data_IF_598820662155
#
_entry.id   IF_598820662155
#
_cell.length_a   1.000
_cell.length_b   1.000
_cell.length_c   1.000
_cell.angle_alpha   90.00
_cell.angle_beta   90.00
_cell.angle_gamma   90.00
#
_symmetry.space_group_name_H-M   'P 1'
#
loop_
_entity.id
_entity.type
_entity.pdbx_description
1 polymer ?
#
# COMPACT_ATOMS: atom_id res chain seq x y z
N UNK A 1 -5.53 22.44 9.95
CA UNK A 1 -4.48 22.24 8.80
C UNK A 1 -5.04 20.90 8.58
N UNK A 2 -5.27 20.91 6.82
CA UNK A 2 -5.34 19.96 6.14
C UNK A 2 -4.94 18.77 5.50
N UNK A 3 -5.66 17.46 6.36
CA UNK A 3 -5.16 16.33 5.46
C UNK A 3 -5.62 15.86 3.97
N UNK A 4 -4.26 15.60 3.05
CA UNK A 4 -4.37 15.36 1.74
C UNK A 4 -4.02 13.91 1.99
N UNK A 5 -5.26 12.65 1.20
CA UNK A 5 -4.75 11.80 1.01
C UNK A 5 -5.14 11.17 -0.50
N UNK A 6 -3.76 11.77 -1.29
CA UNK A 6 -4.45 11.20 -2.74
C UNK A 6 -3.89 9.80 -2.75
N UNK A 7 -4.65 9.06 -4.05
CA UNK A 7 -4.77 7.34 -4.25
C UNK A 7 -3.65 7.27 -5.53
N UNK A 8 -2.31 6.63 -5.27
CA UNK A 8 -1.52 6.41 -6.11
C UNK A 8 -1.78 4.77 -6.62
N UNK A 9 -2.21 4.46 -8.22
CA UNK A 9 -1.78 3.04 -8.82
C UNK A 9 -0.20 2.80 -9.65
N UNK A 10 0.28 1.91 -8.81
CA UNK A 10 1.70 1.56 -9.34
C UNK A 10 1.70 0.53 -10.40
N UNK A 11 0.44 0.08 -11.00
CA UNK A 11 0.61 -1.59 -11.76
C UNK A 11 1.42 -2.25 -11.11
N UNK A 12 1.06 -2.93 -10.30
CA UNK A 12 1.45 -4.02 -9.69
C UNK A 12 2.84 -3.58 -8.95
N UNK A 13 3.58 -2.47 -9.22
CA UNK A 13 4.84 -2.23 -8.12
C UNK A 13 4.96 -1.60 -6.94
N UNK A 14 3.55 -1.32 -6.14
CA UNK A 14 3.24 -0.50 -5.03
C UNK A 14 4.32 -1.13 -3.83
N UNK A 15 4.68 -2.52 -3.95
CA UNK A 15 5.76 -2.89 -3.51
C UNK A 15 7.10 -2.07 -3.32
N UNK A 16 7.59 -2.04 -4.47
CA UNK A 16 8.85 -1.43 -4.89
C UNK A 16 8.71 0.47 -4.33
N UNK A 17 7.99 0.99 -4.58
CA UNK A 17 7.20 2.06 -4.56
C UNK A 17 7.16 2.96 -3.42
N UNK A 18 7.05 1.76 -2.54
CA UNK A 18 6.95 2.16 -1.49
C UNK A 18 8.49 3.17 -0.30
N UNK A 19 9.74 1.88 -0.85
CA UNK A 19 10.46 2.28 -0.28
C UNK A 19 11.23 4.04 -0.82
N UNK A 20 11.40 4.27 -1.90
CA UNK A 20 11.48 5.77 -2.14
C UNK A 20 10.60 6.69 -1.84
N UNK A 21 9.05 6.42 -0.95
CA UNK A 21 8.47 7.29 -0.03
C UNK A 21 9.24 7.42 1.30
N UNK A 22 9.54 5.93 1.56
CA UNK A 22 10.73 6.02 2.81
C UNK A 22 11.85 6.97 3.09
N UNK A 23 12.30 6.38 2.07
CA UNK A 23 13.67 7.29 1.68
C UNK A 23 13.80 8.82 1.82
N UNK A 24 12.91 9.08 1.09
CA UNK A 24 13.00 10.50 0.27
C UNK A 24 12.18 11.35 1.43
N UNK A 25 11.24 10.80 2.05
CA UNK A 25 10.45 11.48 2.74
C UNK A 25 9.91 11.17 4.53
N UNK A 26 10.89 10.40 4.69
CA UNK A 26 10.55 9.29 6.25
C UNK A 26 9.54 8.79 6.25
N UNK A 27 8.47 8.66 5.20
CA UNK A 27 7.26 7.71 5.17
C UNK A 27 6.99 6.58 6.02
N UNK A 28 5.61 6.26 6.92
CA UNK A 28 5.66 5.12 7.63
C UNK A 28 4.80 4.58 7.07
N UNK A 29 4.76 3.29 7.03
CA UNK A 29 3.63 2.56 6.38
C UNK A 29 2.95 1.79 7.66
N UNK A 30 1.48 2.21 7.55
CA UNK A 30 0.54 2.32 8.59
C UNK A 30 0.20 0.95 8.24
N UNK A 31 -0.41 0.45 6.99
CA UNK A 31 -0.81 -0.32 6.05
C UNK A 31 -0.32 -1.31 5.17
N UNK A 32 -0.56 -2.63 5.16
CA UNK A 32 0.21 -3.27 3.82
C UNK A 32 -0.42 -4.80 4.05
N UNK A 33 -1.31 -4.83 2.97
CA UNK A 33 -2.29 -6.00 2.52
C UNK A 33 -1.90 -6.55 1.17
N UNK A 34 -1.20 -7.53 1.12
CA UNK A 34 -1.21 -8.09 -0.06
C UNK A 34 -2.27 -8.80 -0.76
N UNK A 35 -2.60 -9.00 -1.50
CA UNK A 35 -3.61 -9.90 -2.43
C UNK A 35 -4.21 -11.21 -1.65
N UNK A 36 -2.72 -12.04 -1.11
CA UNK A 36 -3.31 -13.67 -0.38
C UNK A 36 -3.71 -12.98 0.49
N UNK A 37 -3.60 -11.91 1.35
CA UNK A 37 -4.42 -11.32 2.54
C UNK A 37 -5.94 -11.10 2.24
N UNK A 38 -6.45 -10.53 1.64
CA UNK A 38 -7.47 -10.47 0.95
C UNK A 38 -8.68 -11.58 0.77
N UNK A 39 -10.01 -11.42 1.01
CA UNK A 39 -11.16 -12.64 0.65
C UNK A 39 -10.93 -13.02 -0.44
N UNK A 40 -10.40 -13.84 -0.59
CA UNK A 40 -10.51 -14.60 -1.73
C UNK A 40 -11.59 -15.03 -2.59
N UNK A 41 -13.27 -14.49 -2.13
CA UNK A 41 -14.54 -14.92 -2.59
C UNK A 41 -14.24 -13.36 -3.72
N UNK A 42 -13.77 -12.96 -3.02
CA UNK A 42 -13.98 -11.11 -3.71
C UNK A 42 -13.53 -10.73 -5.36
N UNK A 43 -12.64 -11.75 -5.40
CA UNK A 43 -11.74 -12.33 -6.65
C UNK A 43 -12.70 -12.44 -8.21
N UNK A 44 -13.12 -11.93 -9.10
CA UNK A 44 -13.84 -13.00 -10.52
C UNK A 44 -13.24 -13.67 -11.10
N UNK A 45 -11.66 -14.26 -10.94
CA UNK A 45 -10.61 -15.38 -11.02
C UNK A 45 -9.98 -15.68 -10.13
N UNK A 46 -9.27 -16.88 -9.91
CA UNK A 46 -7.99 -17.07 -9.67
C UNK A 46 -6.69 -16.29 -9.99
N UNK A 47 -5.85 -16.02 -8.67
CA UNK A 47 -4.95 -14.98 -9.24
C UNK A 47 -3.51 -16.29 -9.22
N UNK A 48 -2.63 -15.62 -9.76
CA UNK A 48 -1.46 -16.56 -9.83
C UNK A 48 -0.32 -16.65 -8.87
N UNK A 49 0.52 -17.48 -8.33
CA UNK A 49 1.21 -17.14 -7.28
C UNK A 49 2.01 -16.03 -6.89
N UNK A 50 2.36 -15.16 -8.17
CA UNK A 50 3.21 -14.13 -8.24
C UNK A 50 1.87 -12.97 -7.59
N UNK A 51 0.52 -12.72 -8.18
CA UNK A 51 -0.02 -12.13 -8.08
C UNK A 51 -0.77 -11.70 -6.52
N UNK A 52 -0.99 -13.02 -6.00
CA UNK A 52 -0.72 -13.13 -4.57
C UNK A 52 0.21 -12.41 -3.76
N UNK A 53 1.17 -12.54 -4.47
CA UNK A 53 2.38 -11.93 -3.94
C UNK A 53 2.14 -10.03 -3.87
N UNK A 54 1.25 -9.60 -4.75
CA UNK A 54 1.25 -8.11 -5.01
C UNK A 54 0.58 -7.61 -3.81
N UNK A 55 0.85 -6.13 -3.73
CA UNK A 55 0.04 -5.28 -2.47
C UNK A 55 -0.85 -4.97 -3.25
N UNK A 56 -2.10 -5.38 -2.80
CA UNK A 56 -3.39 -5.42 -2.23
C UNK A 56 -3.65 -4.13 -2.17
N UNK A 57 -3.52 -3.22 -1.17
CA UNK A 57 -3.67 -1.81 -0.56
C UNK A 57 -2.65 -1.65 0.27
N UNK A 58 -1.86 -0.23 0.41
CA UNK A 58 -0.88 0.06 1.56
C UNK A 58 -1.64 1.69 1.78
N UNK A 59 -1.03 1.87 2.73
CA UNK A 59 -1.48 3.36 3.73
C UNK A 59 0.05 3.81 3.61
N UNK A 60 0.18 5.16 3.60
CA UNK A 60 1.31 5.79 4.25
C UNK A 60 0.83 6.90 4.87
N UNK A 61 1.66 7.61 6.25
CA UNK A 61 1.78 8.69 5.85
C UNK A 61 3.18 8.98 6.36
N UNK A 62 3.21 10.48 5.65
CA UNK A 62 4.15 11.24 5.45
C UNK A 62 3.97 12.93 6.30
N UNK A 63 5.27 13.22 7.42
CA UNK A 63 4.74 14.06 8.26
C UNK A 63 3.93 13.76 9.00
N UNK A 64 4.38 14.08 10.58
CA UNK A 64 3.62 14.09 11.71
C UNK A 64 2.82 15.46 12.03
N UNK A 65 1.43 14.59 12.46
CA UNK A 65 0.98 15.43 13.58
C UNK A 65 -0.52 14.14 13.70
N UNK A 66 -0.81 14.05 14.74
CA UNK A 66 -0.06 14.33 16.30
C UNK A 66 -0.05 12.32 16.92
N UNK A 67 1.30 12.46 17.61
CA UNK A 67 1.23 11.46 18.61
C UNK A 67 0.01 11.58 19.72
N UNK A 68 -0.70 11.11 19.87
CA UNK A 68 -2.06 10.62 20.92
C UNK A 68 -1.25 11.42 22.42
#
# INVERSE_FOLDING_TARGET
MTTITPNFNFDGKCGEAITPYQQAFGAKVDCLLHYRDADQSDFKRELSEEQKGYVYHAELHIGGHYDG
#
